data_IF_551212293281
#
_entry.id   IF_551212293281
#
_cell.length_a   1.000
_cell.length_b   1.000
_cell.length_c   1.000
_cell.angle_alpha   90.00
_cell.angle_beta   90.00
_cell.angle_gamma   90.00
#
_symmetry.space_group_name_H-M   'P 1'
#
loop_
_entity.id
_entity.type
_entity.pdbx_description
1 polymer ?
#
# COMPACT_ATOMS: atom_id res chain seq x y z
N UNK A 1 -16.94 6.67 14.05
CA UNK A 1 -17.34 5.79 12.87
C UNK A 1 -17.14 6.81 11.71
N UNK A 2 -17.14 8.29 11.68
CA UNK A 2 -17.26 9.12 10.99
C UNK A 2 -15.61 9.11 10.48
N UNK A 3 -14.60 8.48 11.41
CA UNK A 3 -12.94 8.83 10.55
C UNK A 3 -13.26 7.62 9.66
N UNK A 4 -13.45 6.93 9.72
CA UNK A 4 -13.22 5.18 9.20
C UNK A 4 -14.31 5.75 7.93
N UNK A 5 -15.17 5.87 7.99
CA UNK A 5 -16.13 6.26 6.76
C UNK A 5 -15.05 6.98 5.57
N UNK A 6 -14.45 8.30 6.21
CA UNK A 6 -14.11 9.32 5.22
C UNK A 6 -12.76 8.19 4.79
N UNK A 7 -11.64 7.57 5.89
CA UNK A 7 -10.76 7.28 5.67
C UNK A 7 -10.75 6.15 4.67
N UNK A 8 -12.14 4.74 4.84
CA UNK A 8 -12.21 4.46 3.38
C UNK A 8 -12.84 4.34 2.59
N UNK A 9 -13.80 6.08 2.70
CA UNK A 9 -13.74 6.83 1.13
C UNK A 9 -12.67 7.12 0.15
N UNK A 10 -11.80 7.96 0.74
CA UNK A 10 -10.50 8.37 0.38
C UNK A 10 -9.41 7.49 -0.23
N UNK A 11 -9.20 6.31 0.01
CA UNK A 11 -8.79 5.14 -0.49
C UNK A 11 -9.27 4.10 -1.54
N UNK A 12 -10.72 4.72 -2.04
CA UNK A 12 -11.21 3.80 -3.24
C UNK A 12 -10.86 4.52 -4.64
N UNK A 13 -9.52 5.88 -4.34
CA UNK A 13 -9.16 6.52 -5.14
C UNK A 13 -7.95 6.62 -5.34
N UNK A 14 -7.24 6.95 -5.86
CA UNK A 14 -5.43 7.69 -6.05
C UNK A 14 -5.44 8.42 -4.81
N UNK A 15 -4.23 8.38 -4.10
CA UNK A 15 -3.82 9.59 -3.31
C UNK A 15 -2.59 9.48 -3.19
N UNK A 16 -1.73 10.95 -3.38
CA UNK A 16 -0.21 11.54 -3.46
C UNK A 16 0.30 11.53 -2.33
N UNK A 17 1.22 10.45 -2.29
CA UNK A 17 2.35 10.22 -1.14
C UNK A 17 3.25 11.32 -0.65
N UNK A 18 2.97 12.39 -1.52
CA UNK A 18 4.35 13.38 -1.68
C UNK A 18 3.10 14.99 -1.08
N UNK A 19 1.90 14.96 -1.55
CA UNK A 19 1.19 16.24 -1.97
C UNK A 19 -0.20 15.65 -0.78
N UNK A 20 0.04 14.84 -0.66
CA UNK A 20 -1.50 14.22 0.44
C UNK A 20 -2.44 15.04 -0.87
N UNK A 21 -2.45 15.43 -1.78
CA UNK A 21 -4.16 15.09 -2.08
C UNK A 21 -4.69 13.96 -2.97
N UNK A 22 -6.03 13.70 -3.00
CA UNK A 22 -6.75 13.01 -3.06
C UNK A 22 -7.66 12.97 -3.89
N UNK A 23 -8.33 11.75 -4.49
CA UNK A 23 -9.52 11.79 -5.70
C UNK A 23 -10.67 11.97 -5.14
N UNK A 24 -10.60 11.82 -4.38
CA UNK A 24 -12.38 11.71 -3.73
C UNK A 24 -12.19 12.73 -2.00
N UNK A 25 -11.44 13.46 -1.85
CA UNK A 25 -10.60 14.55 -1.02
C UNK A 25 -12.05 15.57 -1.34
N UNK A 26 -12.26 15.99 0.34
CA UNK A 26 -13.58 16.55 0.77
C UNK A 26 -13.13 18.06 0.54
N UNK A 27 -11.79 18.41 0.95
CA UNK A 27 -11.14 19.65 0.36
C UNK A 27 -10.75 20.11 -1.05
N UNK A 28 -11.44 20.86 -1.73
CA UNK A 28 -11.10 21.56 -2.89
C UNK A 28 -9.80 21.57 -3.05
N UNK A 29 -9.17 22.33 -2.13
CA UNK A 29 -7.16 22.23 -2.93
C UNK A 29 -6.75 20.98 -2.30
N UNK A 30 -7.51 20.40 -2.06
CA UNK A 30 -6.13 18.52 -1.59
C UNK A 30 -7.55 17.61 -2.93
N UNK A 31 -7.67 18.44 -4.03
CA UNK A 31 -8.75 17.31 -4.64
C UNK A 31 -7.50 17.38 -6.58
N UNK A 32 -7.29 15.54 -6.21
CA UNK A 32 -6.78 15.66 -7.71
C UNK A 32 -7.22 15.97 -8.80
N UNK A 33 -7.10 17.12 -9.87
CA UNK A 33 -7.38 16.89 -10.83
C UNK A 33 -7.20 16.33 -12.22
N UNK A 34 -5.79 15.75 -12.16
CA UNK A 34 -5.34 15.39 -13.02
C UNK A 34 -5.88 14.25 -13.34
N UNK A 35 -6.26 13.59 -14.82
CA UNK A 35 -6.54 12.27 -14.96
C UNK A 35 -5.75 11.08 -14.71
N UNK A 36 -5.77 10.03 -14.09
CA UNK A 36 -4.78 9.27 -13.63
C UNK A 36 -5.45 8.12 -13.70
N UNK A 37 -5.09 7.22 -14.54
CA UNK A 37 -5.75 5.56 -14.93
C UNK A 37 -5.27 4.82 -13.83
N UNK A 38 -6.14 4.07 -13.02
CA UNK A 38 -5.81 3.38 -11.33
C UNK A 38 -6.99 2.00 -11.83
N UNK A 39 -6.20 0.95 -11.26
CA UNK A 39 -6.98 -0.43 -11.06
C UNK A 39 -6.86 -0.82 -9.83
N UNK A 40 -8.01 -1.43 -9.61
CA UNK A 40 -7.81 -2.11 -7.49
C UNK A 40 -7.00 -3.55 -7.97
N UNK A 41 -6.71 -4.13 -7.11
CA UNK A 41 -5.97 -4.76 -6.99
C UNK A 41 -6.22 -5.75 -5.33
N UNK A 42 -6.98 -6.87 -5.77
CA UNK A 42 -6.83 -7.22 -4.58
C UNK A 42 -5.39 -8.28 -3.78
N UNK A 43 -4.94 -7.41 -3.21
CA UNK A 43 -3.55 -8.13 -2.21
C UNK A 43 -4.18 -9.45 -0.56
N UNK A 44 -3.34 -10.52 -1.14
CA UNK A 44 -4.13 -11.28 -0.17
C UNK A 44 -2.45 -11.20 1.12
N UNK A 45 -2.73 -10.79 2.38
CA UNK A 45 -1.57 -10.78 3.33
C UNK A 45 -1.84 -11.56 3.98
N UNK A 46 -0.68 -12.56 4.62
CA UNK A 46 0.02 -13.25 5.38
C UNK A 46 -0.03 -12.73 6.87
N UNK A 47 -0.48 -13.45 7.73
CA UNK A 47 -0.35 -13.28 9.23
C UNK A 47 1.17 -13.20 9.51
N UNK A 48 1.83 -12.37 9.81
CA UNK A 48 2.99 -12.47 10.41
C UNK A 48 3.27 -13.17 11.69
N UNK A 49 2.60 -12.99 12.28
CA UNK A 49 2.96 -14.13 13.94
C UNK A 49 2.63 -15.59 13.19
N UNK A 50 1.77 -15.46 12.23
CA UNK A 50 0.86 -17.25 12.13
C UNK A 50 0.96 -17.34 10.49
N UNK A 51 2.03 -17.76 10.22
CA UNK A 51 1.97 -18.00 8.19
C UNK A 51 0.50 -19.04 8.01
N UNK A 52 0.27 -19.96 8.76
CA UNK A 52 -0.97 -20.68 8.63
C UNK A 52 -2.24 -20.32 8.96
N UNK A 53 -1.85 -19.06 9.51
CA UNK A 53 -3.22 -18.07 9.46
C UNK A 53 -4.12 -18.41 7.81
N UNK A 54 -5.10 -17.77 8.05
CA UNK A 54 -6.63 -17.40 7.02
C UNK A 54 -5.42 -16.50 6.07
N UNK A 55 -5.49 -15.89 5.08
CA UNK A 55 -5.06 -14.79 4.81
C UNK A 55 -5.97 -13.51 4.80
N UNK A 56 -5.56 -12.39 4.70
CA UNK A 56 -6.70 -11.35 4.63
C UNK A 56 -6.45 -10.28 3.29
N UNK A 57 -8.03 -10.26 2.76
CA UNK A 57 -7.75 -9.28 1.58
C UNK A 57 -8.08 -8.52 1.40
N UNK A 58 -7.05 -7.33 0.89
CA UNK A 58 -7.38 -6.09 1.05
C UNK A 58 -7.34 -5.39 -0.11
N UNK A 59 -8.08 -4.65 -0.19
CA UNK A 59 -7.99 -3.80 -1.85
C UNK A 59 -7.14 -2.92 -1.80
N UNK A 60 -5.82 -2.67 -2.65
CA UNK A 60 -5.04 -1.53 -2.98
C UNK A 60 -5.75 -0.94 -4.39
N UNK A 61 -4.64 -0.29 -4.91
CA UNK A 61 -4.48 0.45 -5.76
C UNK A 61 -3.09 0.24 -6.68
N UNK A 62 -3.13 0.16 -7.98
CA UNK A 62 -1.96 -0.35 -8.65
C UNK A 62 -1.26 1.16 -8.74
N UNK A 63 -1.39 2.07 -8.31
CA UNK A 63 -0.84 3.60 -8.05
C UNK A 63 -0.68 3.37 -6.87
N UNK A 64 -1.11 2.83 -6.31
CA UNK A 64 -0.57 3.10 -4.39
C UNK A 64 1.09 3.00 -4.35
N UNK A 65 1.69 3.64 -3.36
CA UNK A 65 3.11 3.39 -2.84
C UNK A 65 3.23 2.04 -2.20
N UNK A 66 4.34 1.39 -1.80
CA UNK A 66 4.44 0.69 -1.09
C UNK A 66 4.15 0.91 0.30
N UNK A 67 4.58 1.90 1.03
CA UNK A 67 4.26 2.32 2.01
C UNK A 67 2.42 2.18 2.74
N UNK A 68 1.97 2.93 1.34
CA UNK A 68 0.37 2.91 1.55
C UNK A 68 -0.37 1.64 1.49
N UNK A 69 0.28 0.98 0.65
CA UNK A 69 -0.12 -0.50 1.06
C UNK A 69 -0.01 -1.23 2.21
N UNK A 70 1.63 -1.08 2.95
CA UNK A 70 1.69 -1.67 3.64
C UNK A 70 0.51 -0.79 4.99
N UNK A 71 0.30 0.46 4.73
CA UNK A 71 -0.53 1.22 6.16
C UNK A 71 -2.26 0.53 5.83
N UNK A 72 -2.68 -0.05 4.55
CA UNK A 72 -3.47 -0.51 3.99
C UNK A 72 -3.70 -1.93 4.79
N UNK A 73 -2.19 -2.51 4.44
CA UNK A 73 -2.51 -4.03 5.22
C UNK A 73 -2.75 -4.09 6.47
N UNK A 74 -1.61 -3.07 7.17
CA UNK A 74 -1.64 -3.22 8.69
C UNK A 74 -3.16 -2.87 9.77
N UNK A 75 -3.84 -2.21 8.20
CA UNK A 75 -5.45 -1.10 9.48
C UNK A 75 -6.37 -2.86 9.21
N UNK A 76 -6.29 -3.56 8.35
CA UNK A 76 -7.15 -4.81 7.76
C UNK A 76 -6.18 -5.81 8.95
N UNK A 77 -5.09 -5.74 9.13
CA UNK A 77 -4.54 -7.16 10.13
C UNK A 77 -4.65 -6.86 11.49
N UNK A 78 -4.62 -5.48 12.16
CA UNK A 78 -4.58 -5.15 13.22
C UNK A 78 -5.80 -4.33 13.64
N UNK A 79 -7.13 -4.40 12.94
CA UNK A 79 -8.21 -3.65 12.79
C UNK A 79 -8.68 -3.94 14.37
N UNK A 80 -8.06 -4.88 15.49
CA UNK A 80 -8.09 -4.72 16.76
C UNK A 80 -7.72 -3.96 17.62
N UNK A 81 -6.10 -3.95 17.27
CA UNK A 81 -5.51 -3.17 17.86
C UNK A 81 -5.68 -1.77 17.93
N UNK A 82 -5.04 -0.63 19.43
CA UNK A 82 -4.83 0.45 19.03
C UNK A 82 -3.81 0.68 18.14
N UNK A 83 -3.88 2.04 17.62
CA UNK A 83 -3.30 2.22 16.69
C UNK A 83 -1.92 2.77 16.91
N UNK A 84 -1.57 3.10 18.47
CA UNK A 84 -0.21 3.35 19.28
C UNK A 84 0.30 1.98 19.48
N UNK A 85 -0.43 1.08 19.51
CA UNK A 85 0.31 -0.14 19.58
C UNK A 85 0.64 -1.29 18.42
N UNK A 86 0.33 -1.00 17.46
CA UNK A 86 0.89 -1.38 15.75
C UNK A 86 2.41 -0.98 15.16
N UNK A 87 2.63 -1.58 15.07
CA UNK A 87 4.31 -1.35 14.36
C UNK A 87 3.79 -0.44 12.66
N UNK A 88 4.99 0.21 12.65
CA UNK A 88 4.62 1.41 11.80
C UNK A 88 4.95 0.89 10.58
N UNK A 89 4.49 1.43 9.10
CA UNK A 89 4.92 1.14 7.80
C UNK A 89 6.14 0.98 7.87
N UNK A 90 7.36 1.55 8.40
CA UNK A 90 8.63 1.94 8.04
C UNK A 90 9.10 0.77 8.63
N UNK A 91 8.61 -0.28 9.73
CA UNK A 91 9.21 -1.21 10.38
C UNK A 91 8.76 -2.66 10.11
N UNK A 92 8.32 -2.30 8.77
CA UNK A 92 7.26 -3.77 7.76
C UNK A 92 7.98 -3.58 6.38
N UNK A 93 8.38 -4.98 6.61
CA UNK A 93 9.08 -5.28 5.22
C UNK A 93 7.65 -5.89 4.54
N UNK A 94 7.63 -5.42 3.17
CA UNK A 94 6.20 -5.93 2.16
C UNK A 94 7.52 -6.62 1.15
N UNK A 95 6.72 -8.24 0.73
CA UNK A 95 7.41 -9.14 0.28
C UNK A 95 6.82 -9.74 -0.46
N UNK A 96 6.75 -9.95 -1.97
CA UNK A 96 5.94 -10.56 -2.85
C UNK A 96 6.70 -11.60 -3.31
N UNK A 97 5.77 -12.62 -3.06
CA UNK A 97 5.99 -14.11 -3.23
C UNK A 97 5.54 -14.63 -4.92
N UNK A 98 6.68 -14.77 -5.61
CA UNK A 98 6.44 -15.36 -6.95
C UNK A 98 6.61 -16.85 -6.89
N UNK A 99 5.64 -17.56 -6.95
CA UNK A 99 5.75 -19.06 -6.50
C UNK A 99 6.85 -19.43 -5.68
N UNK A 100 7.56 -20.49 -5.80
CA UNK A 100 8.71 -21.35 -4.64
C UNK A 100 9.80 -20.33 -4.61
N UNK A 101 10.52 -19.39 -5.77
CA UNK A 101 11.95 -19.60 -5.77
C UNK A 101 11.86 -17.88 -6.01
N UNK A 102 10.93 -17.17 -5.78
CA UNK A 102 11.80 -15.62 -5.81
C UNK A 102 10.61 -14.91 -4.18
N UNK A 103 11.43 -14.51 -3.22
CA UNK A 103 11.10 -13.28 -2.03
C UNK A 103 11.28 -12.14 -2.75
N UNK A 104 10.91 -10.95 -3.13
CA UNK A 104 11.26 -9.52 -3.41
C UNK A 104 11.04 -8.63 -2.12
N UNK A 105 11.70 -8.01 -1.75
CA UNK A 105 11.14 -6.89 -0.70
C UNK A 105 11.20 -5.87 -1.58
N UNK A 106 9.71 -5.23 -1.54
CA UNK A 106 9.39 -4.00 -2.29
C UNK A 106 9.40 -3.01 -1.16
N UNK A 107 10.11 -1.66 -1.51
CA UNK A 107 10.19 -0.20 -0.99
C UNK A 107 9.64 1.00 -1.85
N UNK A 108 9.28 1.91 -1.19
CA UNK A 108 9.35 3.06 -1.69
C UNK A 108 10.51 3.57 -2.73
N UNK A 109 11.32 3.39 -2.54
CA UNK A 109 12.90 3.26 -3.13
C UNK A 109 14.03 2.18 -3.05
N UNK A 110 14.16 1.86 -4.01
CA UNK A 110 15.57 0.74 -4.41
C UNK A 110 16.23 0.90 -5.45
N UNK A 111 17.08 0.14 -5.88
CA UNK A 111 17.57 -0.02 -7.24
C UNK A 111 16.82 -0.27 -8.36
N UNK A 112 15.97 -0.30 -8.28
CA UNK A 112 14.70 -0.42 -9.57
C UNK A 112 13.88 0.56 -9.92
N UNK A 113 14.19 1.91 -8.77
CA UNK A 113 13.21 3.20 -8.64
C UNK A 113 13.87 3.64 -9.89
N UNK A 114 12.40 4.38 -10.74
CA UNK A 114 12.93 5.07 -11.78
C UNK A 114 13.11 6.64 -11.64
N UNK A 115 14.26 7.20 -12.21
CA UNK A 115 15.14 8.58 -12.31
C UNK A 115 14.31 9.37 -13.59
N UNK A 116 13.78 10.30 -13.59
CA UNK A 116 13.39 10.92 -14.74
C UNK A 116 13.67 12.35 -14.87
N UNK A 117 14.53 12.85 -15.73
CA UNK A 117 15.57 14.27 -15.19
C UNK A 117 15.66 14.86 -14.04
N UNK A 118 15.91 14.37 -13.40
CA UNK A 118 16.80 14.24 -11.93
C UNK A 118 15.53 13.94 -10.92
N UNK A 119 13.98 13.59 -11.21
CA UNK A 119 13.02 13.08 -10.53
C UNK A 119 12.70 12.21 -10.17
N UNK A 120 12.87 11.46 -9.04
CA UNK A 120 13.18 9.96 -8.12
C UNK A 120 11.34 10.14 -8.17
N UNK A 121 10.92 8.85 -8.90
CA UNK A 121 9.56 8.51 -8.74
C UNK A 121 9.42 7.19 -7.76
N UNK A 122 8.76 7.52 -6.51
CA UNK A 122 7.99 6.27 -5.68
C UNK A 122 7.86 5.22 -6.11
N UNK A 123 8.41 4.14 -6.02
CA UNK A 123 7.66 2.44 -6.73
C UNK A 123 6.51 2.23 -5.94
N UNK A 124 5.66 2.31 -6.79
CA UNK A 124 4.22 1.84 -6.88
C UNK A 124 4.03 -0.12 -6.69
N UNK A 125 2.66 -0.31 -6.53
CA UNK A 125 2.55 -1.99 -6.84
C UNK A 125 2.40 -1.59 -8.44
N UNK A 126 2.22 -1.11 -9.16
CA UNK A 126 2.46 -0.91 -10.77
C UNK A 126 3.99 -1.08 -11.02
N UNK A 127 4.81 -0.46 -10.60
CA UNK A 127 5.73 -0.30 -10.91
C UNK A 127 6.75 -1.84 -10.72
N UNK A 128 6.03 -2.77 -10.00
CA UNK A 128 6.73 -4.03 -9.61
C UNK A 128 6.17 -5.33 -10.56
N UNK A 129 4.68 -4.90 -11.23
CA UNK A 129 4.22 -5.66 -11.89
C UNK A 129 3.28 -6.73 -11.19
N UNK A 130 3.08 -6.54 -9.92
CA UNK A 130 2.38 -7.20 -8.72
C UNK A 130 1.22 -7.78 -8.99
N UNK A 131 1.32 -9.45 -8.77
CA UNK A 131 0.49 -9.86 -9.18
C UNK A 131 0.07 -10.88 -7.53
N UNK A 132 -1.09 -10.94 -7.20
CA UNK A 132 -1.85 -12.11 -6.60
C UNK A 132 -1.57 -12.62 -5.34
N UNK A 133 0.08 -12.45 -4.57
CA UNK A 133 -0.16 -12.34 -3.50
C UNK A 133 1.05 -11.70 -2.43
N UNK A 134 0.96 -11.58 -1.94
CA UNK A 134 1.67 -10.56 -0.79
C UNK A 134 1.81 -10.98 0.66
N UNK A 135 3.49 -10.51 1.10
CA UNK A 135 3.76 -10.69 3.00
C UNK A 135 4.48 -10.06 3.50
N UNK A 136 4.02 -10.05 4.95
CA UNK A 136 4.37 -8.62 5.69
C UNK A 136 5.25 -9.31 6.48
N UNK A 137 6.32 -9.24 6.50
CA UNK A 137 7.48 -9.65 7.60
C UNK A 137 7.89 -8.39 8.65
N UNK A 138 8.38 -8.62 10.10
CA UNK A 138 9.22 -7.61 10.25
C UNK A 138 10.57 -7.07 10.10
N UNK A 139 11.01 -6.03 10.13
CA UNK A 139 12.44 -6.27 9.68
C UNK A 139 13.50 -6.22 10.02
#
# INVERSE_FOLDING_TARGET
MLYCAIKQQMEKGPIDSITGEARYSLSEDKLIRQQIDYKTLTLHCVNPENENAPEVAVKGLNCDTVTQVKEKLLDAVLKGSPYSQRPKASDMDMEWRQGRMARIILQDEDVTTKIDNDWKRLNTLAHYQASLSWFMSQS
#
